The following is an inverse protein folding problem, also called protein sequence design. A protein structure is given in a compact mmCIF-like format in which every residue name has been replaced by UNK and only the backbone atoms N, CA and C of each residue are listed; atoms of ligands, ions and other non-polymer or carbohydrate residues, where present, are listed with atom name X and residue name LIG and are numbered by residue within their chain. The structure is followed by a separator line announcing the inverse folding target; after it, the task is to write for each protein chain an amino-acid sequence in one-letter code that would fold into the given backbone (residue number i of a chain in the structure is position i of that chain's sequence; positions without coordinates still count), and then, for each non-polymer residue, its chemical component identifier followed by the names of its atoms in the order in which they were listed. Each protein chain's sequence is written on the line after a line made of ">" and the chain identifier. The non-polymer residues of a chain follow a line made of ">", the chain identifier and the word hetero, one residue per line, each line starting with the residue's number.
data_IF_930746369145
#
_entry.id   IF_930746369145
#
_cell.length_a   1.000
_cell.length_b   1.000
_cell.length_c   1.000
_cell.angle_alpha   90.00
_cell.angle_beta   90.00
_cell.angle_gamma   90.00
#
_symmetry.space_group_name_H-M   'P 1'
#
loop_
_entity.id
_entity.type
_entity.pdbx_description
1 polymer ?
#
# COMPACT_ATOMS: atom_id res chain seq x y z
N UNK A 1 17.40 6.30 -4.40
CA UNK A 1 16.50 7.22 -3.46
C UNK A 1 16.26 6.03 -2.34
N UNK A 2 15.46 6.18 -2.05
CA UNK A 2 14.60 5.04 -1.10
C UNK A 2 13.45 5.50 0.00
N UNK A 3 13.70 5.11 1.33
CA UNK A 3 12.80 5.42 2.01
C UNK A 3 12.43 7.08 2.64
N UNK A 4 13.93 7.31 2.83
CA UNK A 4 13.96 8.66 2.97
C UNK A 4 13.63 9.49 2.17
N UNK A 5 13.83 9.48 1.34
CA UNK A 5 13.76 10.23 -0.14
C UNK A 5 11.87 10.06 -0.26
N UNK A 6 11.84 8.59 -0.35
CA UNK A 6 10.30 8.68 -0.04
C UNK A 6 9.29 9.27 0.93
N UNK A 7 9.66 9.64 2.35
CA UNK A 7 8.79 10.38 3.24
C UNK A 7 8.87 11.89 2.84
N UNK A 8 9.85 12.37 1.92
CA UNK A 8 10.08 13.64 1.79
C UNK A 8 9.56 14.35 0.57
N UNK A 9 9.60 13.43 -0.67
CA UNK A 9 9.36 13.82 -2.18
C UNK A 9 8.56 12.65 -2.22
N UNK A 10 7.47 11.99 -2.05
CA UNK A 10 6.84 10.79 -2.90
C UNK A 10 6.77 10.64 -4.04
N UNK A 11 6.11 11.90 -4.67
CA UNK A 11 5.90 11.92 -5.93
C UNK A 11 6.84 11.45 -7.07
N UNK A 12 7.99 11.58 -6.73
CA UNK A 12 9.35 11.68 -7.47
C UNK A 12 9.70 9.87 -7.08
N UNK A 13 9.67 9.58 -6.02
CA UNK A 13 10.23 8.64 -5.88
C UNK A 13 9.27 7.46 -5.90
N UNK A 14 8.13 7.69 -6.01
CA UNK A 14 6.81 6.73 -6.33
C UNK A 14 6.85 6.57 -7.97
N UNK A 15 6.72 7.60 -8.43
CA UNK A 15 6.94 7.60 -9.98
C UNK A 15 7.86 6.95 -10.65
N UNK A 16 9.32 6.65 -10.15
CA UNK A 16 10.45 6.28 -11.15
C UNK A 16 11.07 5.21 -10.15
N UNK A 17 10.97 4.75 -8.63
CA UNK A 17 11.34 3.70 -8.31
C UNK A 17 10.51 2.50 -8.20
N UNK A 18 11.07 1.12 -7.93
CA UNK A 18 10.47 -0.11 -7.75
C UNK A 18 10.65 -0.51 -6.43
N UNK A 19 9.77 -1.09 -5.65
CA UNK A 19 9.90 -1.39 -4.06
C UNK A 19 9.58 -2.70 -3.87
N UNK A 20 9.52 -3.97 -3.59
CA UNK A 20 9.08 -4.83 -3.15
C UNK A 20 9.18 -5.45 -1.41
N UNK A 21 7.53 -5.60 -0.96
CA UNK A 21 7.74 -5.72 0.48
C UNK A 21 7.52 -7.11 0.79
N UNK A 22 8.50 -7.11 1.95
CA UNK A 22 8.79 -8.81 2.21
C UNK A 22 8.01 -8.70 3.57
N UNK A 23 7.08 -9.43 3.25
CA UNK A 23 6.40 -9.67 4.70
C UNK A 23 6.66 -11.27 6.15
N UNK A 24 7.65 -11.81 5.38
CA UNK A 24 7.84 -13.30 5.69
C UNK A 24 8.37 -13.26 7.70
N UNK A 25 8.71 -11.68 7.70
CA UNK A 25 9.05 -11.77 9.50
C UNK A 25 7.85 -11.07 9.85
N UNK A 26 6.81 -11.21 9.70
CA UNK A 26 5.54 -10.07 9.76
C UNK A 26 4.99 -11.60 11.10
N UNK A 27 3.95 -11.45 11.91
CA UNK A 27 3.22 -12.30 12.54
C UNK A 27 2.27 -12.37 12.11
N UNK A 28 1.40 -12.78 11.54
CA UNK A 28 0.40 -12.65 10.66
C UNK A 28 -1.16 -12.73 11.49
N UNK A 29 -1.62 -11.40 11.39
CA UNK A 29 -3.06 -11.61 11.62
C UNK A 29 -4.18 -11.11 10.85
N UNK A 30 -5.02 -11.02 10.92
CA UNK A 30 -6.52 -10.60 10.44
C UNK A 30 -6.66 -9.13 9.90
N UNK A 31 -5.73 -8.27 11.09
CA UNK A 31 -5.68 -6.92 11.20
C UNK A 31 -4.89 -6.42 10.97
N UNK A 32 -4.44 -4.87 10.69
CA UNK A 32 -3.10 -4.64 9.91
C UNK A 32 -2.24 -3.96 11.69
N UNK A 33 -1.11 -3.56 11.64
CA UNK A 33 -0.55 -3.54 12.90
C UNK A 33 0.68 -2.09 12.28
N UNK A 34 1.27 -1.80 13.19
CA UNK A 34 2.78 -1.11 13.10
C UNK A 34 3.54 -1.70 12.36
N UNK A 35 4.69 -1.04 11.97
CA UNK A 35 5.74 -1.85 11.07
C UNK A 35 6.73 -1.30 11.20
N UNK A 36 8.75 -1.78 11.46
CA UNK A 36 9.27 -1.22 10.86
C UNK A 36 10.11 -0.98 9.59
N UNK A 37 10.73 -0.49 8.51
CA UNK A 37 10.51 -0.95 7.21
C UNK A 37 12.27 -1.43 7.26
N UNK A 38 12.88 -1.90 7.06
CA UNK A 38 14.22 -2.38 6.78
C UNK A 38 14.73 -2.57 5.47
N UNK A 39 15.07 -1.62 4.72
CA UNK A 39 15.50 -1.16 3.31
C UNK A 39 17.13 -1.78 2.75
N UNK A 40 17.35 -2.46 1.81
CA UNK A 40 18.07 -2.88 1.25
C UNK A 40 17.89 -2.10 -0.83
N UNK A 41 18.56 -1.90 -1.37
CA UNK A 41 18.60 -1.61 -2.81
C UNK A 41 19.51 -3.19 -3.14
N UNK A 42 18.76 -4.24 -4.26
CA UNK A 42 18.82 -4.76 -4.78
C UNK A 42 18.52 -5.34 -6.16
N UNK A 43 19.42 -4.97 -7.37
CA UNK A 43 19.46 -5.24 -8.81
C UNK A 43 18.46 -4.05 -9.05
N UNK A 44 19.01 -3.14 -8.59
CA UNK A 44 17.78 -1.78 -8.95
C UNK A 44 16.16 -1.98 -7.88
N UNK A 45 16.18 -2.33 -7.22
CA UNK A 45 14.65 -2.25 -6.85
C UNK A 45 14.85 -2.67 -5.18
N UNK A 46 14.38 -1.41 -4.40
CA UNK A 46 14.21 -1.11 -3.05
C UNK A 46 13.40 -2.41 -2.07
N UNK A 47 14.14 -3.39 -1.32
CA UNK A 47 13.03 -4.12 -0.93
C UNK A 47 13.68 -4.07 0.70
N UNK A 48 12.24 -4.01 1.00
CA UNK A 48 11.59 -3.68 2.22
C UNK A 48 11.45 -5.40 3.36
N UNK A 49 12.11 -5.88 3.86
CA UNK A 49 11.91 -6.49 4.89
C UNK A 49 11.08 -5.65 6.10
N UNK A 50 9.64 -6.37 6.52
CA UNK A 50 9.27 -5.55 7.41
C UNK A 50 8.75 -6.58 8.42
N UNK A 51 8.67 -6.23 9.52
CA UNK A 51 8.49 -6.50 11.23
C UNK A 51 8.26 -5.62 11.50
N UNK A 52 7.21 -6.65 12.99
CA UNK A 52 6.09 -6.07 13.90
C UNK A 52 6.89 -5.16 14.74
N UNK A 53 6.80 -3.91 14.62
CA UNK A 53 7.20 -2.95 15.63
C UNK A 53 6.47 -1.69 16.01
N UNK A 54 6.63 -1.13 16.86
CA UNK A 54 6.12 0.13 17.27
C UNK A 54 6.51 1.32 17.27
N UNK A 55 5.76 1.95 15.80
CA UNK A 55 6.55 3.11 15.00
C UNK A 55 5.01 3.44 13.89
N UNK A 56 5.52 4.28 13.44
CA UNK A 56 4.58 5.37 12.66
C UNK A 56 4.32 4.97 11.59
N UNK A 57 4.67 3.98 11.12
CA UNK A 57 4.46 3.02 9.66
C UNK A 57 3.34 1.93 9.98
N UNK A 58 2.58 1.52 9.08
CA UNK A 58 1.73 0.62 9.28
C UNK A 58 1.75 -0.47 8.00
N UNK A 59 0.99 -1.47 8.36
CA UNK A 59 1.02 -3.00 7.32
C UNK A 59 -0.62 -3.43 7.49
N UNK A 60 -0.93 -3.52 6.15
CA UNK A 60 -2.53 -3.76 6.19
C UNK A 60 -2.14 -5.12 5.42
N UNK A 61 -2.80 -6.41 5.79
CA UNK A 61 -2.86 -7.66 5.58
C UNK A 61 -3.49 -8.02 4.30
N UNK A 62 -3.47 -9.10 3.36
CA UNK A 62 -3.77 -9.85 2.73
C UNK A 62 -5.07 -10.58 3.46
N UNK A 63 -5.88 -11.10 3.68
CA UNK A 63 -7.10 -12.15 4.24
C UNK A 63 -7.87 -12.66 2.74
N UNK A 64 -7.46 -13.85 2.54
CA UNK A 64 -8.14 -14.93 1.86
C UNK A 64 -9.63 -15.01 1.62
N UNK A 65 -10.59 -14.30 1.05
CA UNK A 65 -11.94 -14.12 0.33
C UNK A 65 -12.22 -13.35 1.48
N UNK A 66 -11.68 -12.45 1.96
CA UNK A 66 -12.28 -10.90 2.54
C UNK A 66 -11.19 -9.89 2.12
N UNK A 67 -11.51 -8.68 2.83
CA UNK A 67 -10.53 -7.46 2.82
C UNK A 67 -10.39 -7.01 4.20
N UNK A 68 -8.39 -7.25 3.99
CA UNK A 68 -7.49 -7.29 5.38
C UNK A 68 -7.40 -5.84 5.42
N UNK A 69 -7.30 -4.88 6.48
CA UNK A 69 -7.60 -3.81 6.55
C UNK A 69 -6.71 -3.30 8.03
N UNK A 70 -6.36 -2.27 7.81
CA UNK A 70 -5.74 -1.34 8.97
C UNK A 70 -6.10 -0.10 8.71
N UNK A 71 -6.58 0.68 10.45
CA UNK A 71 -7.02 2.05 10.11
C UNK A 71 -6.25 2.80 11.13
N UNK A 72 -5.93 4.05 10.11
CA UNK A 72 -4.79 5.27 11.04
C UNK A 72 -5.60 6.44 11.26
N UNK A 73 -5.21 6.33 12.76
CA UNK A 73 -6.30 7.83 13.12
C UNK A 73 -5.33 9.19 12.37
N UNK A 74 -6.34 9.76 12.08
CA UNK A 74 -6.06 11.80 12.22
C UNK A 74 -5.87 12.33 13.47
N UNK A 75 -4.84 13.39 13.34
CA UNK A 75 -3.78 13.72 12.46
C UNK A 75 -2.87 12.42 11.89
N UNK A 76 -2.37 12.83 10.99
CA UNK A 76 -1.27 11.87 10.61
C UNK A 76 -0.21 12.71 10.35
N UNK A 77 1.40 12.05 10.68
CA UNK A 77 2.46 12.55 10.81
C UNK A 77 2.84 12.21 9.14
N UNK A 78 3.23 13.80 8.35
CA UNK A 78 3.77 13.78 7.16
C UNK A 78 5.60 12.58 7.27
N UNK A 79 5.07 11.95 6.05
CA UNK A 79 6.02 10.77 6.27
C UNK A 79 5.52 9.62 6.47
N UNK A 80 4.63 9.66 6.77
CA UNK A 80 3.67 8.04 7.31
C UNK A 80 3.72 7.25 5.79
N UNK A 81 4.72 6.11 6.58
CA UNK A 81 3.87 4.53 4.95
C UNK A 81 3.24 3.79 5.45
N UNK A 82 2.65 3.60 4.36
CA UNK A 82 1.55 2.43 4.55
C UNK A 82 1.77 1.36 3.69
N UNK A 83 2.08 0.17 4.22
CA UNK A 83 2.10 -1.04 2.80
C UNK A 83 1.53 -1.64 3.11
N UNK A 84 1.60 -2.85 1.86
CA UNK A 84 0.82 -4.89 2.16
C UNK A 84 1.53 -5.44 1.11
N UNK A 85 1.54 -6.66 1.17
CA UNK A 85 1.59 -8.02 0.15
C UNK A 85 1.60 -7.35 -1.30
N UNK A 86 1.84 -7.98 -1.94
CA UNK A 86 1.77 -7.81 -4.01
C UNK A 86 0.89 -8.23 -3.73
N UNK A 87 0.08 -7.50 -5.29
CA UNK A 87 -1.38 -7.57 -5.34
C UNK A 87 -1.34 -8.11 -6.56
N UNK A 88 -1.97 -8.81 -7.18
CA UNK A 88 -2.56 -10.12 -8.47
C UNK A 88 -3.91 -10.19 -8.22
N UNK A 89 -4.23 -9.48 -8.70
CA UNK A 89 -6.31 -9.34 -9.32
C UNK A 89 -7.17 -8.81 -7.66
N UNK A 90 -5.98 -8.42 -6.81
CA UNK A 90 -6.66 -7.72 -5.15
C UNK A 90 -6.84 -5.86 -5.49
N UNK A 91 -7.72 -5.49 -5.44
CA UNK A 91 -7.74 -4.43 -5.24
C UNK A 91 -7.37 -3.60 -3.93
N UNK A 92 -6.98 -2.53 -4.15
CA UNK A 92 -6.75 -1.68 -3.17
C UNK A 92 -7.67 -0.44 -2.60
N UNK A 93 -8.32 -0.49 -1.80
CA UNK A 93 -9.16 0.36 -1.52
C UNK A 93 -9.06 1.20 -0.24
N UNK A 94 -8.73 2.61 -0.36
CA UNK A 94 -8.72 3.86 1.12
C UNK A 94 -10.45 4.50 0.99
N UNK A 95 -10.55 4.02 2.21
CA UNK A 95 -11.38 4.81 2.65
C UNK A 95 -11.20 6.25 4.36
N UNK A 96 -12.53 6.62 4.34
CA UNK A 96 -12.76 7.82 5.62
C UNK A 96 -13.98 7.51 6.09
N UNK A 97 -13.94 7.48 7.34
CA UNK A 97 -14.43 7.01 8.80
C UNK A 97 -14.43 7.52 10.06
N UNK A 98 -15.20 8.51 10.42
CA UNK A 98 -14.76 8.71 12.24
C UNK A 98 -13.18 9.20 11.91
N UNK A 99 -12.30 10.06 11.49
CA UNK A 99 -11.18 10.56 11.35
C UNK A 99 -10.13 9.69 11.91
N UNK A 100 -10.57 8.32 10.62
CA UNK A 100 -9.63 7.66 10.33
C UNK A 100 -9.82 7.14 8.91
N UNK A 101 -8.46 6.97 8.14
CA UNK A 101 -7.92 6.57 7.07
C UNK A 101 -8.54 4.89 7.49
N UNK A 102 -9.00 4.31 6.54
CA UNK A 102 -8.87 2.69 6.42
C UNK A 102 -8.66 2.17 5.03
N UNK A 103 -7.33 1.18 4.98
CA UNK A 103 -6.71 0.81 3.75
C UNK A 103 -7.49 -0.66 3.85
N UNK A 104 -7.25 -1.45 2.78
CA UNK A 104 -8.18 -2.47 2.37
C UNK A 104 -7.21 -2.91 1.42
N UNK A 105 -7.05 -4.24 1.97
CA UNK A 105 -6.49 -5.23 0.89
C UNK A 105 -7.39 -6.00 0.61
N UNK A 106 -8.44 -5.53 -0.73
CA UNK A 106 -9.53 -6.60 -1.38
C UNK A 106 -9.56 -7.93 -1.67
N UNK A 107 -9.10 -8.99 -1.19
CA UNK A 107 -8.65 -10.06 -2.00
C UNK A 107 -9.58 -10.29 -3.33
N UNK A 108 -9.13 -10.43 -4.09
CA UNK A 108 -9.89 -10.73 -6.01
C UNK A 108 -10.63 -9.24 -6.60
N UNK A 109 -10.93 -8.33 -5.41
CA UNK A 109 -11.28 -7.51 -5.20
C UNK A 109 -13.34 -7.22 -5.37
N UNK A 110 -13.88 -8.32 -4.60
CA UNK A 110 -14.92 -8.34 -4.40
C UNK A 110 -15.10 -8.22 -3.09
N UNK A 111 -14.86 -8.11 -1.94
CA UNK A 111 -14.65 -8.82 -0.68
C UNK A 111 -15.08 -6.93 0.20
N UNK A 112 -15.33 -6.26 -0.45
CA UNK A 112 -15.70 -5.06 0.11
C UNK A 112 -17.04 -4.61 0.90
N UNK A 113 -18.15 -5.63 0.31
CA UNK A 113 -19.64 -5.75 0.53
C UNK A 113 -19.82 -6.47 2.07
N UNK A 114 -18.96 -7.52 2.50
CA UNK A 114 -18.40 -7.83 3.89
C UNK A 114 -17.85 -7.13 4.97
N UNK A 115 -17.32 -5.40 4.64
CA UNK A 115 -16.76 -5.06 5.58
C UNK A 115 -17.96 -3.94 6.05
N UNK A 116 -18.48 -3.99 7.35
CA UNK A 116 -19.50 -2.75 7.68
C UNK A 116 -19.20 -1.07 7.99
N UNK A 117 -19.67 -0.51 7.61
CA UNK A 117 -19.31 1.05 7.59
C UNK A 117 -17.96 1.49 7.12
N UNK A 118 -18.27 1.48 6.27
CA UNK A 118 -16.57 1.43 5.25
C UNK A 118 -16.15 3.09 5.21
N UNK A 119 -17.66 4.31 5.25
CA UNK A 119 -16.99 5.63 5.18
C UNK A 119 -17.30 5.60 3.82
N UNK A 120 -16.43 6.58 3.18
CA UNK A 120 -15.99 7.31 2.37
C UNK A 120 -15.18 6.53 1.55
N UNK A 121 -15.40 6.00 0.26
CA UNK A 121 -14.21 5.93 -0.50
C UNK A 121 -13.45 7.16 -1.06
N UNK A 122 -12.39 7.11 -0.51
CA UNK A 122 -11.22 8.71 -1.01
C UNK A 122 -10.31 7.42 -2.60
N UNK A 123 -10.48 6.33 -2.79
CA UNK A 123 -9.64 5.80 -3.44
C UNK A 123 -9.89 4.54 -3.69
N UNK A 124 -9.71 3.78 -4.96
CA UNK A 124 -9.87 2.25 -5.64
C UNK A 124 -9.12 1.95 -6.71
N UNK A 125 -8.16 1.26 -6.92
CA UNK A 125 -7.26 0.71 -7.80
C UNK A 125 -7.34 -0.61 -7.79
N UNK A 126 -8.00 -1.10 -9.16
CA UNK A 126 -8.51 -2.53 -9.06
C UNK A 126 -7.56 -3.18 -10.16
N UNK A 127 -6.98 -4.41 -9.98
CA UNK A 127 -6.60 -5.13 -10.96
C UNK A 127 -6.34 -4.41 -12.85
N UNK A 128 -7.48 -3.97 -13.11
CA UNK A 128 -7.68 -3.52 -14.81
C UNK A 128 -7.28 -2.71 -14.64
N UNK A 129 -6.75 -1.63 -13.99
CA UNK A 129 -6.45 -0.08 -13.49
C UNK A 129 -4.79 -0.82 -13.59
N UNK A 130 -4.40 -1.50 -12.57
CA UNK A 130 -2.95 -1.61 -12.88
C UNK A 130 -1.83 -2.59 -13.66
N UNK A 131 -3.23 -3.61 -13.64
CA UNK A 131 -2.49 -4.52 -15.35
C UNK A 131 -2.87 -3.99 -16.99
N UNK A 132 -3.81 -2.60 -17.01
CA UNK A 132 -4.24 -2.09 -18.14
C UNK A 132 -2.83 -0.67 -18.19
N UNK A 133 -2.08 -0.40 -17.33
CA UNK A 133 -1.11 0.31 -17.61
C UNK A 133 0.12 -0.11 -17.63
N UNK A 134 0.04 -1.59 -18.20
CA UNK A 134 1.29 -1.85 -18.84
C UNK A 134 2.48 -1.73 -18.14
N UNK A 135 2.44 -2.22 -16.89
CA UNK A 135 3.58 -2.31 -16.04
C UNK A 135 4.86 -2.85 -16.77
N UNK A 136 5.71 -1.79 -17.06
CA UNK A 136 7.13 -2.28 -18.38
C UNK A 136 7.86 -3.13 -17.59
N UNK A 137 8.23 -3.90 -18.50
CA UNK A 137 8.97 -5.24 -18.34
C UNK A 137 8.93 -5.98 -17.38
N UNK A 138 7.67 -6.77 -17.35
CA UNK A 138 6.49 -7.82 -16.93
C UNK A 138 6.91 -8.79 -18.07
N UNK A 139 7.46 -9.88 -17.48
CA UNK A 139 7.13 -11.06 -18.54
C UNK A 139 6.13 -12.03 -18.47
N UNK A 140 5.64 -12.36 -19.89
CA UNK A 140 4.21 -12.29 -20.29
C UNK A 140 4.24 -13.99 -19.94
N UNK A 141 5.17 -14.69 -19.28
CA UNK A 141 5.02 -15.81 -18.44
C UNK A 141 4.94 -15.83 -16.73
N UNK A 142 4.25 -14.65 -16.44
CA UNK A 142 3.90 -14.36 -15.30
C UNK A 142 3.13 -13.15 -14.77
N UNK A 143 2.25 -13.70 -14.06
CA UNK A 143 1.10 -12.83 -13.96
C UNK A 143 2.02 -12.05 -12.59
N UNK A 144 1.85 -10.21 -13.30
CA UNK A 144 2.21 -9.53 -12.55
C UNK A 144 2.16 -9.34 -11.01
N UNK A 145 2.98 -9.02 -10.31
CA UNK A 145 2.42 -8.57 -8.75
C UNK A 145 2.62 -7.34 -8.71
N UNK A 146 1.59 -6.44 -8.09
CA UNK A 146 2.28 -5.46 -7.94
C UNK A 146 2.37 -5.01 -6.21
N UNK A 147 2.99 -3.85 -6.14
CA UNK A 147 3.45 -3.45 -5.23
C UNK A 147 3.42 -2.23 -4.67
N UNK A 148 1.87 -1.64 -4.08
CA UNK A 148 1.52 -0.45 -3.72
C UNK A 148 2.36 0.06 -2.22
N UNK A 149 2.38 1.02 -2.52
CA UNK A 149 2.89 2.04 -1.33
C UNK A 149 2.29 2.68 -1.12
N UNK A 150 1.77 3.25 -0.02
CA UNK A 150 1.23 4.61 0.16
C UNK A 150 2.01 5.33 1.21
N UNK A 151 2.40 6.74 0.89
CA UNK A 151 2.71 7.52 1.92
C UNK A 151 1.97 9.20 2.33
N UNK A 152 1.79 9.65 3.35
CA UNK A 152 1.24 10.83 3.68
C UNK A 152 1.96 11.76 3.75
N UNK A 153 1.80 13.19 3.28
CA UNK A 153 2.93 14.34 2.84
C UNK A 153 1.89 15.02 2.65
N UNK A 154 1.58 16.45 2.97
CA UNK A 154 1.26 17.77 2.99
C UNK A 154 -0.09 17.38 2.87
N UNK A 155 -1.03 16.70 3.55
CA UNK A 155 -2.60 16.78 3.40
C UNK A 155 -2.97 15.52 2.58
N UNK A 156 -2.17 15.30 1.61
CA UNK A 156 -2.57 13.96 0.58
C UNK A 156 -1.92 12.77 0.86
N UNK A 157 -2.51 11.83 0.65
CA UNK A 157 -2.15 10.40 0.93
C UNK A 157 -1.65 10.07 -0.94
N UNK A 158 -0.06 9.42 -1.35
CA UNK A 158 0.46 9.40 -2.56
C UNK A 158 0.66 7.85 -2.35
N UNK A 159 0.32 7.33 -3.74
CA UNK A 159 -0.24 5.66 -3.73
C UNK A 159 0.79 5.74 -4.98
N UNK A 160 1.85 4.98 -4.70
CA UNK A 160 2.69 4.00 -5.50
C UNK A 160 2.78 2.82 -6.14
N UNK A 161 2.40 2.65 -7.06
CA UNK A 161 2.55 1.07 -7.78
C UNK A 161 3.16 0.73 -8.88
N UNK A 162 4.38 0.27 -8.35
CA UNK A 162 5.34 -0.40 -9.25
C UNK A 162 6.34 1.28 -10.19
N UNK A 163 6.13 1.66 -10.46
CA UNK A 163 6.39 3.20 -11.00
C UNK A 163 5.24 3.91 -11.08
N UNK A 164 3.80 3.60 -10.71
CA UNK A 164 2.60 4.35 -10.82
C UNK A 164 2.51 4.96 -10.36
N UNK A 165 2.27 6.17 -9.91
CA UNK A 165 1.83 6.79 -9.41
C UNK A 165 0.27 7.36 -9.38
N UNK A 166 -0.43 7.74 -7.77
CA UNK A 166 -1.62 8.30 -7.72
C UNK A 166 -1.39 9.10 -6.59
N UNK A 167 -2.10 10.28 -6.67
CA UNK A 167 -2.84 10.86 -5.82
C UNK A 167 -3.87 10.75 -5.11
N UNK A 168 -4.02 10.41 -3.92
CA UNK A 168 -5.08 10.19 -3.23
C UNK A 168 -5.52 11.51 -2.55
N UNK A 169 -6.54 12.23 -2.61
CA UNK A 169 -6.92 13.64 -1.76
C UNK A 169 -7.41 13.37 -0.21
N UNK A 170 -6.76 14.11 0.78
CA UNK A 170 -7.42 13.90 1.95
C UNK A 170 -9.11 14.33 2.23
N UNK A 171 -9.19 13.32 2.88
CA UNK A 171 -10.96 14.16 2.93
C UNK A 171 -11.44 14.81 3.95
#
# INVERSE_FOLDING_TARGET
>A
MGLTQLRTNPQTVLSSEHFFVDTRNLVQTPLGCTVQINEQLKNGVFYWDIANHHSTDFYFPYVQGNAGYVGIQTPIQDGTVVVTGGMNGCALEVCYLNDNYYFYHDANGSNMHKQRNVGTQVCRIEAGNYWNNNIAGQSTFYIPTIQFVCVYKAGFWHVGASGIYYTVLKK
#
